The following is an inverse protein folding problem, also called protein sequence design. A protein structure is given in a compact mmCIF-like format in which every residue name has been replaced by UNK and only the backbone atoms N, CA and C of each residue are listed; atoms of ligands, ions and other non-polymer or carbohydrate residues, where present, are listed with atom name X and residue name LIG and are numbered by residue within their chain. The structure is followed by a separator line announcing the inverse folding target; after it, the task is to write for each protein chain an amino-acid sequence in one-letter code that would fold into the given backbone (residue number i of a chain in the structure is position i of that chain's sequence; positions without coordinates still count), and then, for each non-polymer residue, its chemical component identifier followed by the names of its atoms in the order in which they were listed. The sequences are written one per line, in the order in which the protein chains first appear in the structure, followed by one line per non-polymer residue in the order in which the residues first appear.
data_IF_140440751642
#
_entry.id   IF_140440751642
#
_cell.length_a   1.000
_cell.length_b   1.000
_cell.length_c   1.000
_cell.angle_alpha   90.00
_cell.angle_beta   90.00
_cell.angle_gamma   90.00
#
_symmetry.space_group_name_H-M   'P 1'
#
loop_
_entity.id
_entity.type
_entity.pdbx_description
1 polymer ?
#
# COMPACT_ATOMS: atom_id res chain seq x y z
N UNK A 1 -32.35 -7.97 29.67
CA UNK A 1 -32.06 -8.32 28.26
C UNK A 1 -32.90 -8.29 26.66
N UNK A 2 -34.02 -9.09 26.51
CA UNK A 2 -34.68 -8.81 25.42
C UNK A 2 -35.23 -7.76 25.17
N UNK A 3 -35.69 -6.72 26.05
CA UNK A 3 -36.23 -5.32 25.67
C UNK A 3 -35.07 -4.33 25.09
N UNK A 4 -33.83 -4.80 25.89
CA UNK A 4 -32.46 -3.92 25.80
C UNK A 4 -31.98 -4.14 24.82
N UNK A 5 -31.91 -5.14 23.84
CA UNK A 5 -31.20 -5.53 22.95
C UNK A 5 -32.22 -5.87 21.67
N UNK A 6 -33.50 -6.24 21.42
CA UNK A 6 -34.39 -6.76 20.57
C UNK A 6 -35.82 -5.37 20.28
N UNK A 7 -35.95 -4.67 21.91
CA UNK A 7 -36.55 -4.03 22.10
C UNK A 7 -36.49 -2.55 20.74
N UNK A 8 -37.49 -1.65 21.08
CA UNK A 8 -37.55 -0.40 20.47
C UNK A 8 -36.57 0.82 20.18
N UNK A 9 -35.19 0.44 21.34
CA UNK A 9 -34.05 1.20 21.40
C UNK A 9 -32.84 0.33 21.31
N UNK A 10 -33.48 -1.12 20.99
CA UNK A 10 -32.05 -2.06 21.27
C UNK A 10 -31.20 -2.04 20.26
N UNK A 11 -32.31 -1.92 18.74
CA UNK A 11 -31.16 -1.99 17.47
C UNK A 11 -30.80 -3.32 16.55
N UNK A 12 -30.38 -4.05 18.00
CA UNK A 12 -29.73 -5.45 17.55
C UNK A 12 -28.26 -5.38 18.16
N UNK A 13 -27.75 -4.50 18.66
CA UNK A 13 -26.62 -3.58 19.00
C UNK A 13 -25.72 -5.29 19.19
N UNK A 14 -24.58 -4.84 18.93
CA UNK A 14 -23.75 -5.77 19.19
C UNK A 14 -23.41 -6.32 20.95
N UNK A 15 -23.10 -7.07 21.14
CA UNK A 15 -23.23 -7.61 22.98
C UNK A 15 -22.17 -6.43 23.85
N UNK A 16 -21.09 -6.32 23.10
CA UNK A 16 -20.22 -5.51 24.30
C UNK A 16 -20.67 -4.04 23.85
N UNK A 17 -21.66 -3.29 23.05
CA UNK A 17 -22.29 -1.78 23.08
C UNK A 17 -23.34 -2.28 23.97
N UNK A 18 -23.90 -3.45 23.63
CA UNK A 18 -25.58 -3.41 24.29
C UNK A 18 -25.14 -2.96 26.04
N UNK A 19 -24.00 -3.41 26.30
CA UNK A 19 -23.78 -3.06 27.97
C UNK A 19 -23.07 -1.46 28.26
N UNK A 20 -23.11 -0.77 27.60
CA UNK A 20 -22.94 0.73 27.72
C UNK A 20 -24.43 1.59 28.31
N UNK A 21 -25.39 1.62 27.85
CA UNK A 21 -26.85 1.72 28.23
C UNK A 21 -27.27 1.02 29.50
N UNK A 22 -26.62 0.19 29.58
CA UNK A 22 -27.28 -0.34 31.16
C UNK A 22 -26.66 0.12 31.85
N UNK A 23 -25.37 0.04 32.26
CA UNK A 23 -24.34 0.62 32.87
C UNK A 23 -25.03 1.99 33.13
N UNK A 24 -25.12 3.37 31.92
CA UNK A 24 -25.23 4.67 32.25
C UNK A 24 -26.95 4.79 32.92
N UNK A 25 -27.49 4.03 32.58
CA UNK A 25 -29.29 3.87 33.27
C UNK A 25 -28.93 3.44 35.08
N UNK A 26 -27.73 2.77 35.33
CA UNK A 26 -27.55 2.17 37.10
C UNK A 26 -27.80 0.89 37.18
N UNK A 27 -27.82 0.00 35.58
CA UNK A 27 -27.70 -1.61 35.98
C UNK A 27 -26.82 -1.85 35.87
N UNK A 28 -26.66 -3.11 36.75
CA UNK A 28 -24.93 -3.49 36.93
C UNK A 28 -25.61 -4.90 37.47
N UNK A 29 -24.59 -6.53 36.75
CA UNK A 29 -24.37 -7.72 37.57
C UNK A 29 -23.20 -7.95 37.30
N UNK A 30 -22.42 -8.38 37.80
CA UNK A 30 -20.69 -9.62 37.52
C UNK A 30 -20.75 -9.90 36.57
N UNK A 31 -21.82 -10.47 35.81
CA UNK A 31 -21.82 -11.53 34.12
C UNK A 31 -22.20 -10.16 33.07
N UNK A 32 -22.63 -8.61 33.61
CA UNK A 32 -23.14 -8.22 32.19
C UNK A 32 -22.68 -8.14 30.79
N UNK A 33 -21.26 -8.71 30.78
CA UNK A 33 -20.63 -8.33 29.69
C UNK A 33 -20.73 -9.60 28.92
N UNK A 34 -21.06 -10.53 29.28
CA UNK A 34 -21.10 -11.99 29.07
C UNK A 34 -22.28 -12.54 28.45
N UNK A 35 -23.36 -12.12 29.51
CA UNK A 35 -24.77 -12.02 29.03
C UNK A 35 -25.14 -11.39 28.30
N UNK A 36 -24.83 -10.13 27.69
CA UNK A 36 -25.11 -9.10 26.64
C UNK A 36 -24.51 -10.07 25.58
N UNK A 37 -23.71 -10.49 25.27
CA UNK A 37 -23.10 -11.39 24.30
C UNK A 37 -23.66 -12.77 24.18
N UNK A 38 -23.71 -13.79 24.52
CA UNK A 38 -24.63 -15.36 24.94
C UNK A 38 -26.00 -14.21 24.61
N UNK A 39 -26.50 -13.17 24.76
CA UNK A 39 -27.95 -13.30 24.60
C UNK A 39 -27.80 -13.04 22.56
N UNK A 40 -26.67 -11.54 22.38
CA UNK A 40 -26.45 -11.34 20.83
C UNK A 40 -26.39 -12.50 20.06
N UNK A 41 -25.54 -13.63 20.53
CA UNK A 41 -25.34 -15.00 20.13
C UNK A 41 -26.24 -15.75 19.85
N UNK A 42 -27.43 -15.77 20.54
CA UNK A 42 -28.80 -16.49 20.55
C UNK A 42 -29.63 -16.00 19.82
N UNK A 43 -29.76 -14.53 19.13
CA UNK A 43 -30.20 -13.88 18.40
C UNK A 43 -30.18 -13.81 17.11
N UNK A 44 -31.50 -14.30 16.60
CA UNK A 44 -31.83 -15.44 15.11
C UNK A 44 -31.49 -14.45 14.03
N UNK A 45 -32.06 -12.97 14.40
CA UNK A 45 -32.02 -11.78 13.52
C UNK A 45 -30.50 -11.38 13.38
N UNK A 46 -29.27 -11.10 14.50
CA UNK A 46 -28.00 -11.01 14.49
C UNK A 46 -26.98 -12.22 14.14
N UNK A 47 -28.07 -13.24 14.27
CA UNK A 47 -27.08 -14.69 13.38
C UNK A 47 -27.39 -14.77 11.77
N UNK A 48 -28.86 -14.10 11.46
CA UNK A 48 -28.72 -14.18 10.06
C UNK A 48 -28.12 -13.14 9.45
N UNK A 49 -28.00 -11.90 10.17
CA UNK A 49 -27.32 -10.32 9.70
C UNK A 49 -25.75 -10.08 10.08
N UNK A 50 -25.12 -10.95 10.80
CA UNK A 50 -23.75 -10.69 10.89
C UNK A 50 -23.23 -11.17 9.86
N UNK A 51 -21.89 -9.65 9.84
CA UNK A 51 -20.98 -10.44 8.80
C UNK A 51 -20.52 -11.63 9.60
N UNK A 52 -20.56 -12.99 9.07
CA UNK A 52 -20.11 -14.09 9.58
C UNK A 52 -19.03 -14.32 8.71
N UNK A 53 -18.06 -13.99 8.79
CA UNK A 53 -16.57 -14.58 7.98
C UNK A 53 -16.43 -16.22 8.59
N UNK A 54 -17.68 -16.99 8.51
CA UNK A 54 -17.13 -18.64 9.14
C UNK A 54 -16.74 -19.55 8.33
N UNK A 55 -16.00 -18.78 7.31
CA UNK A 55 -14.89 -19.06 6.86
C UNK A 55 -13.61 -19.23 8.13
N UNK A 56 -12.97 -20.56 8.96
CA UNK A 56 -11.53 -20.39 9.05
C UNK A 56 -10.60 -19.79 8.50
N UNK A 57 -9.97 -18.99 9.00
CA UNK A 57 -9.05 -17.80 8.26
C UNK A 57 -8.11 -18.81 7.43
N UNK A 58 -8.75 -19.29 6.38
CA UNK A 58 -7.64 -20.06 5.46
C UNK A 58 -5.90 -19.34 5.27
N UNK A 59 -4.80 -19.93 5.52
CA UNK A 59 -4.08 -19.31 5.74
C UNK A 59 -3.59 -18.27 4.04
N UNK A 60 -3.78 -17.53 4.08
CA UNK A 60 -3.66 -16.66 3.17
C UNK A 60 -1.96 -17.10 2.66
N UNK A 61 -2.33 -17.19 1.70
CA UNK A 61 -1.21 -17.29 1.25
C UNK A 61 -0.18 -15.89 1.01
N UNK A 62 -0.14 -15.05 0.81
CA UNK A 62 0.33 -13.70 0.25
C UNK A 62 1.32 -14.02 -0.34
N UNK A 63 1.35 -13.71 -0.86
CA UNK A 63 2.33 -13.62 -2.51
C UNK A 63 3.21 -12.42 -2.16
N UNK A 64 4.08 -13.44 -1.74
CA UNK A 64 5.62 -13.01 -0.67
C UNK A 64 6.58 -12.22 -1.78
N UNK A 65 6.06 -11.13 -2.43
CA UNK A 65 7.11 -10.62 -3.19
C UNK A 65 8.92 -10.83 -2.47
N UNK A 66 9.46 -11.45 -3.14
CA UNK A 66 10.86 -11.67 -2.67
C UNK A 66 12.11 -10.19 -2.83
N UNK A 67 11.66 -9.32 -3.65
CA UNK A 67 12.16 -8.15 -4.45
C UNK A 67 10.91 -6.84 -4.77
N UNK A 68 11.65 -5.90 -4.76
CA UNK A 68 11.15 -4.62 -5.22
C UNK A 68 10.40 -5.00 -6.92
N UNK A 69 9.90 -5.24 -7.28
CA UNK A 69 9.41 -5.24 -8.50
C UNK A 69 8.69 -6.81 -9.11
N UNK A 70 9.07 -7.68 -9.01
CA UNK A 70 8.63 -9.26 -8.75
C UNK A 70 7.36 -9.23 -9.22
N UNK A 71 6.59 -8.48 -8.40
CA UNK A 71 4.71 -8.87 -8.57
C UNK A 71 4.52 -7.51 -8.36
N UNK A 72 3.45 -7.67 -9.67
CA UNK A 72 2.60 -6.80 -9.58
C UNK A 72 0.91 -6.84 -9.73
N UNK A 73 0.06 -5.71 -9.15
CA UNK A 73 -1.18 -6.08 -9.05
C UNK A 73 -2.13 -4.49 -9.53
N UNK A 74 -2.65 -5.13 -11.34
CA UNK A 74 -3.44 -3.66 -11.51
C UNK A 74 -4.85 -4.53 -11.55
N UNK A 75 -5.32 -2.95 -11.56
CA UNK A 75 -7.46 -3.11 -11.58
C UNK A 75 -7.33 -1.85 -12.63
N UNK A 76 -8.58 -1.54 -13.04
CA UNK A 76 -9.16 -0.47 -13.41
C UNK A 76 -10.15 -0.30 -12.50
N UNK A 77 -10.12 1.77 -11.97
CA UNK A 77 -10.68 2.34 -11.51
C UNK A 77 -11.52 2.77 -12.21
N UNK A 78 -13.06 2.85 -12.20
CA UNK A 78 -14.38 3.38 -12.67
C UNK A 78 -15.46 2.68 -12.96
N UNK A 79 -16.71 3.22 -13.81
CA UNK A 79 -16.54 4.54 -14.15
C UNK A 79 -16.56 5.64 -13.16
N UNK A 80 -15.51 6.70 -13.33
CA UNK A 80 -15.46 7.80 -12.39
C UNK A 80 -16.20 9.22 -13.13
N UNK A 81 -16.88 10.18 -12.36
CA UNK A 81 -17.15 11.36 -13.01
C UNK A 81 -16.22 12.02 -14.70
N UNK A 82 -16.64 12.44 -15.63
CA UNK A 82 -16.01 12.16 -16.88
C UNK A 82 -14.74 13.75 -16.76
N UNK A 83 -13.82 13.68 -16.89
CA UNK A 83 -13.06 14.40 -16.66
C UNK A 83 -13.14 15.48 -17.83
N UNK A 84 -12.84 16.92 -17.66
CA UNK A 84 -12.22 17.58 -18.78
C UNK A 84 -11.53 17.42 -20.23
N UNK A 85 -10.80 16.64 -19.84
CA UNK A 85 -10.01 15.43 -20.90
C UNK A 85 -10.84 14.53 -21.21
N UNK A 86 -12.23 14.21 -21.17
CA UNK A 86 -13.17 12.75 -21.30
C UNK A 86 -12.65 11.82 -20.79
N UNK A 87 -11.49 11.83 -19.72
CA UNK A 87 -11.24 10.37 -19.55
C UNK A 87 -11.93 10.11 -17.78
N UNK A 88 -12.63 8.62 -18.00
CA UNK A 88 -13.26 8.28 -17.23
C UNK A 88 -13.22 7.35 -16.50
N UNK A 89 -12.11 6.00 -16.85
CA UNK A 89 -11.17 5.08 -16.07
C UNK A 89 -9.49 5.67 -15.71
N UNK A 90 -9.18 4.51 -14.59
CA UNK A 90 -7.70 4.93 -14.28
C UNK A 90 -7.40 3.61 -13.96
N UNK A 91 -6.71 3.61 -15.23
CA UNK A 91 -5.66 2.00 -14.75
C UNK A 91 -4.40 2.23 -13.83
N UNK A 92 -3.98 1.32 -12.85
CA UNK A 92 -3.68 1.25 -11.54
C UNK A 92 -2.61 -0.12 -11.68
N UNK A 93 -1.65 0.41 -11.05
CA UNK A 93 -0.78 -0.95 -10.84
C UNK A 93 0.09 -0.95 -9.55
N UNK A 94 0.27 -1.43 -8.34
CA UNK A 94 0.52 -1.30 -7.26
C UNK A 94 1.52 -2.86 -7.18
N UNK A 95 3.04 -2.41 -6.76
CA UNK A 95 4.19 -3.30 -6.62
C UNK A 95 3.67 -4.11 -5.58
N UNK A 96 3.89 -5.63 -4.78
CA UNK A 96 3.37 -6.50 -4.25
C UNK A 96 4.64 -5.83 -2.80
N UNK A 97 6.09 -5.36 -2.98
CA UNK A 97 6.83 -5.65 -1.81
C UNK A 97 7.03 -4.20 -1.31
N UNK A 98 7.16 -2.50 -2.73
CA UNK A 98 7.27 -1.84 -2.07
C UNK A 98 6.13 -1.07 -1.91
N UNK A 99 5.43 -1.15 -1.97
CA UNK A 99 3.60 -0.49 -2.46
C UNK A 99 3.98 0.51 -3.17
N UNK A 100 4.89 0.42 -4.38
CA UNK A 100 4.90 1.62 -5.20
C UNK A 100 3.91 1.36 -6.00
N UNK A 101 2.95 2.36 -6.39
CA UNK A 101 1.87 2.77 -7.04
C UNK A 101 2.37 3.30 -8.56
N UNK A 102 1.96 3.13 -10.05
CA UNK A 102 1.56 4.00 -11.02
C UNK A 102 0.48 3.58 -11.65
N UNK A 103 -0.65 5.02 -12.13
CA UNK A 103 -1.62 5.03 -12.75
C UNK A 103 -1.61 6.10 -13.72
N UNK A 104 -2.60 5.52 -15.07
CA UNK A 104 -2.93 5.95 -16.21
C UNK A 104 -4.22 6.17 -16.43
N UNK A 105 -5.03 8.08 -16.55
CA UNK A 105 -6.06 8.10 -17.11
C UNK A 105 -6.55 7.55 -18.30
N UNK A 106 -7.66 6.86 -18.11
CA UNK A 106 -8.14 6.15 -20.07
C UNK A 106 -9.81 7.03 -20.22
N UNK A 107 -9.91 6.96 -20.70
CA UNK A 107 -11.28 7.54 -21.81
C UNK A 107 -11.92 6.57 -21.86
N UNK A 108 -11.33 5.17 -21.91
CA UNK A 108 -11.88 3.95 -22.23
C UNK A 108 -10.92 2.71 -21.87
N UNK A 109 -11.40 1.37 -21.21
CA UNK A 109 -11.16 0.36 -21.00
C UNK A 109 -10.46 -0.78 -22.25
N UNK A 110 -9.15 -0.46 -22.94
CA UNK A 110 -8.99 -0.82 -24.28
C UNK A 110 -8.20 -2.12 -24.18
N UNK A 111 -7.86 -3.03 -24.19
CA UNK A 111 -7.00 -3.85 -24.33
C UNK A 111 -5.48 -3.55 -24.50
N UNK A 112 -5.41 -2.80 -25.77
CA UNK A 112 -4.14 -2.08 -26.33
C UNK A 112 -3.65 -1.46 -24.99
N UNK A 113 -4.66 -0.30 -24.22
CA UNK A 113 -3.85 0.87 -23.39
C UNK A 113 -3.39 -0.35 -22.37
N UNK A 114 -3.61 -1.67 -21.97
CA UNK A 114 -3.50 -2.68 -20.39
C UNK A 114 -2.02 -2.82 -21.45
N UNK A 115 -2.07 -3.45 -22.22
CA UNK A 115 -0.77 -4.13 -23.14
C UNK A 115 0.59 -2.94 -22.94
N UNK A 116 0.25 -1.53 -23.31
CA UNK A 116 1.00 -0.34 -23.30
C UNK A 116 1.44 0.08 -22.09
N UNK A 117 0.64 0.12 -20.70
CA UNK A 117 0.96 0.48 -19.56
C UNK A 117 1.74 -0.83 -18.94
N UNK A 118 1.69 -1.94 -19.19
CA UNK A 118 2.27 -2.86 -18.83
C UNK A 118 3.88 -2.65 -19.38
N UNK A 119 3.86 -2.55 -20.47
CA UNK A 119 5.14 -2.09 -21.44
C UNK A 119 6.01 -1.16 -21.25
N UNK A 120 5.25 -0.08 -21.34
CA UNK A 120 5.71 1.59 -20.54
C UNK A 120 5.84 1.95 -19.41
N UNK A 121 5.23 1.77 -18.60
CA UNK A 121 5.10 1.90 -17.47
C UNK A 121 5.43 1.55 -16.60
N UNK A 122 5.41 -0.44 -16.46
CA UNK A 122 5.88 -0.88 -15.70
C UNK A 122 7.76 -1.65 -16.09
N UNK A 123 7.32 -2.09 -17.39
CA UNK A 123 8.44 -3.19 -17.93
C UNK A 123 9.97 -2.30 -18.02
N UNK A 124 9.37 -1.34 -18.72
CA UNK A 124 10.62 -0.34 -19.25
C UNK A 124 11.28 0.58 -18.02
N UNK A 125 10.48 0.85 -17.06
CA UNK A 125 10.54 1.77 -15.85
C UNK A 125 11.31 1.19 -14.67
N UNK A 126 11.32 -0.22 -14.78
CA UNK A 126 11.26 -1.45 -13.58
C UNK A 126 11.66 -2.61 -13.79
N UNK A 127 11.70 -2.90 -14.82
CA UNK A 127 12.12 -3.89 -15.36
C UNK A 127 11.01 -5.14 -15.94
N UNK A 128 11.80 -6.45 -16.18
CA UNK A 128 10.42 -7.43 -16.21
C UNK A 128 10.37 -7.89 -14.83
N UNK A 129 8.89 -8.32 -14.46
CA UNK A 129 8.45 -8.83 -13.31
C UNK A 129 8.21 -10.26 -13.32
N UNK A 130 8.08 -11.27 -12.46
CA UNK A 130 7.86 -12.49 -12.86
C UNK A 130 6.72 -12.86 -12.41
N UNK A 131 5.15 -11.55 -12.24
CA UNK A 131 3.89 -12.22 -12.27
C UNK A 131 3.01 -10.99 -12.47
N UNK A 132 2.40 -10.83 -13.23
CA UNK A 132 1.83 -9.80 -12.84
C UNK A 132 0.11 -10.35 -12.41
N UNK A 133 -0.37 -9.67 -11.61
CA UNK A 133 -1.76 -10.49 -10.89
C UNK A 133 -2.94 -9.53 -11.80
N UNK A 134 -3.48 -9.75 -12.46
CA UNK A 134 -4.78 -8.87 -12.60
C UNK A 134 -6.27 -9.37 -12.17
N UNK A 135 -7.42 -8.89 -12.63
CA UNK A 135 -8.53 -9.36 -12.31
C UNK A 135 -9.50 -10.33 -13.32
N UNK A 136 -10.33 -10.56 -12.76
CA UNK A 136 -10.76 -11.19 -14.18
C UNK A 136 -11.44 -10.10 -15.50
N UNK A 137 -11.53 -9.02 -15.51
CA UNK A 137 -11.83 -8.58 -16.71
C UNK A 137 -11.62 -8.78 -17.91
N UNK A 138 -12.46 -8.92 -19.17
CA UNK A 138 -12.01 -9.15 -20.13
C UNK A 138 -11.15 -8.06 -20.77
N UNK A 139 -10.93 -6.99 -20.72
CA UNK A 139 -9.43 -6.35 -20.80
C UNK A 139 -7.61 -7.02 -20.42
N UNK A 140 -8.09 -7.48 -19.58
CA UNK A 140 -7.07 -8.27 -18.89
C UNK A 140 -6.60 -9.42 -19.90
N UNK A 141 -7.69 -9.98 -20.45
CA UNK A 141 -7.46 -11.29 -21.14
C UNK A 141 -7.24 -10.85 -23.26
N UNK A 142 -5.89 -10.84 -23.41
CA UNK A 142 -5.76 -10.50 -25.11
C UNK A 142 -5.18 -11.03 -24.94
N UNK A 143 -4.69 -10.94 -26.50
CA UNK A 143 -3.44 -11.95 -27.50
C UNK A 143 -2.38 -10.91 -27.04
N UNK A 144 -2.59 -9.51 -26.69
CA UNK A 144 -1.52 -8.92 -26.60
C UNK A 144 -0.82 -9.24 -25.43
N UNK A 145 -1.59 -8.93 -24.64
CA UNK A 145 -1.05 -9.75 -22.98
C UNK A 145 -0.62 -11.02 -23.30
N UNK A 146 -0.85 -12.09 -23.73
CA UNK A 146 0.00 -13.61 -24.14
C UNK A 146 1.30 -13.47 -24.82
N UNK A 147 1.17 -12.35 -25.63
CA UNK A 147 2.56 -11.88 -27.16
C UNK A 147 3.18 -11.18 -25.52
N UNK A 148 3.32 -10.11 -24.84
CA UNK A 148 3.60 -9.60 -24.13
C UNK A 148 4.30 -10.69 -23.00
N UNK A 149 3.53 -11.15 -22.19
CA UNK A 149 4.08 -12.70 -21.70
C UNK A 149 5.36 -13.19 -22.15
N UNK A 150 4.79 -13.95 -22.93
CA UNK A 150 5.96 -14.61 -24.18
C UNK A 150 7.11 -14.07 -24.71
N UNK A 151 7.01 -12.45 -24.91
CA UNK A 151 8.21 -12.31 -25.50
C UNK A 151 9.10 -11.14 -24.18
N UNK A 152 8.61 -10.81 -23.14
CA UNK A 152 9.50 -10.47 -21.90
C UNK A 152 9.51 -11.67 -20.73
N UNK A 153 8.46 -12.80 -20.99
CA UNK A 153 8.67 -14.25 -20.33
C UNK A 153 8.17 -13.94 -18.40
N UNK A 154 7.14 -12.67 -18.40
CA UNK A 154 6.70 -12.67 -16.99
C UNK A 154 5.44 -13.78 -17.37
N UNK A 155 4.75 -14.02 -15.91
CA UNK A 155 3.32 -14.84 -15.91
C UNK A 155 2.50 -13.76 -15.10
N UNK A 156 1.52 -13.79 -16.28
CA UNK A 156 -0.31 -13.24 -15.91
C UNK A 156 -0.74 -14.18 -14.77
N UNK A 157 -0.84 -13.97 -14.05
CA UNK A 157 -1.70 -14.81 -12.93
C UNK A 157 -3.33 -14.09 -12.74
N UNK A 158 -4.13 -14.61 -12.57
CA UNK A 158 -5.71 -14.28 -12.19
C UNK A 158 -6.26 -14.07 -11.00
N UNK A 159 -6.62 -13.17 -9.94
CA UNK A 159 -7.05 -13.09 -9.42
C UNK A 159 -8.66 -13.76 -9.35
N UNK A 160 -8.38 -15.29 -8.98
CA UNK A 160 -9.55 -16.09 -8.33
C UNK A 160 -10.20 -15.53 -7.11
N UNK A 161 -11.59 -16.04 -6.60
CA UNK A 161 -11.73 -15.61 -5.51
C UNK A 161 -11.11 -16.16 -4.21
N UNK A 162 -10.28 -17.37 -4.45
CA UNK A 162 -9.04 -17.35 -3.68
C UNK A 162 -7.79 -16.84 -3.69
N UNK A 163 -7.20 -15.52 -4.00
CA UNK A 163 -6.67 -14.79 -4.32
C UNK A 163 -6.84 -13.66 -3.65
N UNK A 164 -7.56 -13.93 -2.05
CA UNK A 164 -8.49 -12.40 -1.91
C UNK A 164 -7.06 -11.33 -1.43
N UNK A 165 -5.90 -11.96 -0.85
CA UNK A 165 -4.82 -10.81 -0.68
C UNK A 165 -4.20 -9.73 -2.05
N UNK A 166 -4.44 -10.47 -3.14
CA UNK A 166 -4.34 -9.92 -4.37
C UNK A 166 -4.87 -8.49 -4.65
N UNK A 167 -6.37 -8.87 -4.61
CA UNK A 167 -7.60 -8.05 -4.60
C UNK A 167 -7.49 -7.22 -3.36
N UNK A 168 -7.11 -7.57 -2.76
CA UNK A 168 -7.04 -6.49 -0.88
C UNK A 168 -5.84 -5.55 -1.40
N UNK A 169 -4.87 -5.94 -1.61
CA UNK A 169 -4.26 -4.84 -2.16
C UNK A 169 -4.01 -3.93 -2.88
N UNK A 170 -4.61 -4.42 -4.57
CA UNK A 170 -4.71 -3.13 -5.26
C UNK A 170 -6.37 -2.27 -4.84
N UNK A 171 -7.36 -3.21 -4.30
CA UNK A 171 -8.03 -2.44 -3.80
C UNK A 171 -8.16 -1.11 -2.83
N UNK A 172 -7.16 -1.46 -1.31
CA UNK A 172 -6.45 -0.51 -0.72
C UNK A 172 -6.06 0.42 -0.84
N UNK A 173 -4.97 0.39 -2.27
CA UNK A 173 -4.08 1.29 -3.70
C UNK A 173 -5.75 2.46 -4.12
N UNK A 174 -6.67 1.74 -4.74
CA UNK A 174 -7.84 2.49 -5.42
C UNK A 174 -8.23 3.13 -4.53
N UNK A 175 -8.89 2.70 -3.52
CA UNK A 175 -9.23 3.39 -2.11
C UNK A 175 -8.53 5.32 -1.66
N UNK A 176 -6.93 4.20 -1.51
CA UNK A 176 -6.31 5.58 -1.09
C UNK A 176 -6.40 6.37 -1.95
N UNK A 177 -6.20 6.60 -3.70
CA UNK A 177 -5.98 7.32 -4.48
C UNK A 177 -7.26 7.86 -4.45
N UNK A 178 -8.65 7.33 -5.29
CA UNK A 178 -9.75 8.01 -4.91
C UNK A 178 -9.59 8.83 -3.49
N UNK A 179 -9.48 8.39 -2.67
CA UNK A 179 -9.67 9.56 -0.95
C UNK A 179 -8.53 11.07 -1.18
N UNK A 180 -7.32 10.52 -2.28
CA UNK A 180 -6.14 11.55 -1.95
C UNK A 180 -6.92 12.56 -3.27
N UNK A 181 -7.80 12.02 -4.80
CA UNK A 181 -7.88 12.70 -5.82
C UNK A 181 -8.95 13.73 -5.21
N UNK A 182 -9.99 13.08 -4.53
CA UNK A 182 -11.25 13.78 -3.75
C UNK A 182 -10.87 15.01 -2.97
N UNK A 183 -9.90 14.81 -2.66
CA UNK A 183 -8.85 16.13 -1.87
C UNK A 183 -8.51 17.37 -2.40
N UNK A 184 -7.79 16.88 -3.76
CA UNK A 184 -6.60 17.45 -4.43
C UNK A 184 -7.82 18.29 -5.52
N UNK A 185 -8.94 17.80 -5.83
CA UNK A 185 -9.74 17.99 -6.98
C UNK A 185 -10.94 18.77 -6.13
N UNK A 186 -10.78 19.46 -5.33
CA UNK A 186 -11.83 20.56 -4.22
C UNK A 186 -12.34 21.21 -4.56
N UNK A 187 -11.97 22.27 -6.35
CA UNK A 187 -12.77 23.25 -7.01
C UNK A 187 -12.96 23.07 -8.40
N UNK A 188 -12.62 22.03 -8.90
CA UNK A 188 -13.38 21.48 -10.14
C UNK A 188 -13.17 20.27 -10.39
N UNK A 189 -14.60 19.17 -10.25
CA UNK A 189 -14.82 17.86 -10.28
C UNK A 189 -13.93 17.19 -11.37
N UNK A 190 -14.09 17.92 -12.74
CA UNK A 190 -13.13 17.45 -13.76
C UNK A 190 -12.06 17.71 -14.06
N UNK A 191 -11.33 18.00 -13.45
CA UNK A 191 -9.89 18.37 -13.66
C UNK A 191 -8.56 16.95 -12.77
N UNK A 192 -9.41 16.00 -12.36
CA UNK A 192 -8.49 14.71 -11.51
C UNK A 192 -7.71 13.84 -12.62
N UNK A 193 -7.74 14.10 -13.66
CA UNK A 193 -6.97 13.04 -14.99
C UNK A 193 -5.67 13.84 -14.75
N UNK A 194 -5.58 15.61 -14.89
CA UNK A 194 -4.29 16.23 -14.49
C UNK A 194 -3.69 15.86 -12.95
N UNK A 195 -4.27 15.73 -11.99
CA UNK A 195 -3.74 15.91 -10.64
C UNK A 195 -3.89 14.37 -10.63
N UNK A 196 -3.81 13.61 -10.94
CA UNK A 196 -3.13 11.87 -10.56
C UNK A 196 -1.86 12.11 -10.54
N UNK A 197 -1.12 12.53 -10.79
CA UNK A 197 0.75 13.17 -10.22
C UNK A 197 0.97 13.21 -8.92
N UNK A 198 0.01 14.39 -8.93
CA UNK A 198 0.06 15.02 -7.23
C UNK A 198 -0.59 13.75 -6.02
N UNK A 199 -1.51 13.02 -6.50
CA UNK A 199 -1.98 11.90 -5.40
C UNK A 199 -1.17 10.97 -5.71
N UNK A 200 -0.38 10.47 -6.88
CA UNK A 200 0.39 9.51 -6.82
C UNK A 200 1.98 9.71 -5.88
N UNK A 201 2.23 11.19 -5.69
CA UNK A 201 3.67 11.92 -5.55
C UNK A 201 3.10 11.73 -3.85
N UNK A 202 1.72 12.15 -3.01
CA UNK A 202 1.28 11.80 -2.22
C UNK A 202 1.36 10.52 -1.80
N UNK A 203 1.19 9.80 -1.93
CA UNK A 203 0.78 8.04 -2.06
C UNK A 203 2.13 7.70 -1.80
N UNK A 204 3.30 7.91 -2.86
CA UNK A 204 4.71 7.52 -2.81
C UNK A 204 5.61 8.47 -1.32
N UNK A 205 5.19 8.50 -1.33
CA UNK A 205 5.91 9.74 -0.18
C UNK A 205 5.14 9.66 1.72
N UNK A 206 4.35 9.43 1.53
CA UNK A 206 3.93 8.75 2.82
C UNK A 206 3.73 7.78 3.54
N UNK A 207 4.29 7.44 4.16
CA UNK A 207 4.34 6.19 4.90
C UNK A 207 3.22 5.22 4.86
N UNK A 208 3.10 3.78 4.75
CA UNK A 208 2.47 2.72 4.44
C UNK A 208 2.31 2.27 6.17
N UNK A 209 1.42 1.70 6.62
CA UNK A 209 0.93 1.07 7.54
C UNK A 209 1.58 -0.55 7.51
N UNK A 210 1.68 -1.28 6.45
CA UNK A 210 1.97 -2.60 6.04
C UNK A 210 3.94 -2.29 6.01
N UNK A 211 3.99 -1.40 5.80
CA UNK A 211 5.61 -1.47 5.41
C UNK A 211 6.46 -0.30 6.12
N UNK A 212 5.43 0.14 7.41
CA UNK A 212 5.89 1.66 8.12
C UNK A 212 7.31 1.98 7.67
N UNK A 213 7.29 1.98 5.98
CA UNK A 213 8.11 3.25 5.41
C UNK A 213 7.66 3.57 4.00
N UNK A 214 7.66 4.42 3.49
CA UNK A 214 7.66 5.23 2.57
C UNK A 214 7.68 4.11 0.72
N UNK A 215 6.75 4.22 0.03
CA UNK A 215 7.10 3.03 -1.03
C UNK A 215 8.54 3.71 -2.12
N UNK A 216 8.65 5.49 -2.06
CA UNK A 216 9.52 6.23 -2.53
C UNK A 216 10.90 5.64 -1.70
N UNK A 217 11.15 5.40 -0.33
CA UNK A 217 12.61 5.32 -0.08
C UNK A 217 12.52 3.41 -0.03
N UNK A 218 11.70 2.72 -0.42
CA UNK A 218 11.66 1.17 -0.48
C UNK A 218 12.14 0.97 -1.79
N UNK A 219 12.02 2.05 -2.67
CA UNK A 219 12.30 2.28 -4.06
C UNK A 219 13.79 2.50 -4.66
N UNK A 220 13.86 3.74 -4.17
CA UNK A 220 15.21 4.70 -4.22
C UNK A 220 16.06 4.16 -3.27
N UNK A 221 16.25 3.51 -2.21
CA UNK A 221 16.97 3.51 -1.00
C UNK A 221 16.80 5.02 -0.20
N UNK A 222 16.16 6.12 -0.76
CA UNK A 222 16.35 6.89 0.33
C UNK A 222 14.96 8.03 0.46
N UNK A 223 14.44 8.96 0.98
CA UNK A 223 13.33 9.18 1.09
C UNK A 223 13.34 10.41 -0.15
N UNK A 224 12.38 11.11 -0.92
CA UNK A 224 12.05 11.69 -1.44
C UNK A 224 12.91 13.16 -0.82
N UNK A 225 12.85 14.05 -1.81
CA UNK A 225 13.14 15.67 -1.47
C UNK A 225 11.72 16.13 -1.47
N UNK A 226 10.75 16.76 -0.11
CA UNK A 226 9.72 17.37 -0.40
C UNK A 226 9.71 18.93 -0.18
N UNK A 227 8.72 19.25 -0.75
CA UNK A 227 9.08 21.04 -1.81
C UNK A 227 9.49 21.70 0.12
N UNK A 228 8.84 21.38 1.11
CA UNK A 228 8.91 22.04 2.94
C UNK A 228 10.53 21.78 2.91
N UNK A 229 11.45 20.89 2.94
CA UNK A 229 12.75 21.05 2.69
C UNK A 229 13.52 21.79 2.21
N UNK A 230 13.18 22.17 0.78
CA UNK A 230 13.64 23.34 0.34
C UNK A 230 13.18 24.58 0.52
N UNK A 231 12.22 25.15 1.38
CA UNK A 231 11.63 26.07 2.08
C UNK A 231 12.28 26.41 3.81
N UNK A 232 12.50 25.09 4.03
CA UNK A 232 13.62 24.87 5.35
C UNK A 232 14.51 23.85 4.97
N UNK A 233 15.66 23.95 5.42
CA UNK A 233 16.53 22.84 4.59
C UNK A 233 16.26 22.14 5.60
N UNK A 234 16.39 21.16 5.39
CA UNK A 234 16.34 19.57 6.22
C UNK A 234 17.59 19.27 6.54
N UNK A 235 18.27 18.56 7.62
CA UNK A 235 19.82 18.48 8.09
C UNK A 235 20.52 17.91 6.88
N UNK A 236 19.58 16.98 6.17
CA UNK A 236 20.94 15.90 4.93
C UNK A 236 20.56 16.90 3.69
N UNK A 237 19.92 18.26 3.57
CA UNK A 237 20.36 19.51 2.48
C UNK A 237 20.95 20.45 2.89
N UNK A 238 21.04 20.79 4.12
CA UNK A 238 21.80 21.67 5.41
C UNK A 238 23.50 20.93 5.17
N UNK A 239 23.27 19.88 5.23
CA UNK A 239 25.01 19.00 5.16
C UNK A 239 25.53 19.05 3.44
N UNK A 240 24.29 18.98 2.70
CA UNK A 240 24.47 18.76 1.04
C UNK A 240 25.23 20.03 1.18
N UNK A 241 24.73 21.12 1.04
CA UNK A 241 24.96 22.43 0.99
C UNK A 241 26.16 22.89 1.66
N UNK A 242 26.51 22.38 2.25
CA UNK A 242 27.95 22.63 3.08
C UNK A 242 29.35 22.27 2.90
N UNK A 243 29.02 20.84 2.07
CA UNK A 243 29.85 20.19 1.59
C UNK A 243 31.02 20.96 0.01
N UNK A 244 32.21 20.17 -0.10
CA UNK A 244 32.63 20.52 -0.81
C UNK A 244 32.03 19.28 -1.80
N UNK A 245 32.58 19.72 -3.40
CA UNK A 245 32.51 18.42 -4.38
C UNK A 245 33.01 17.28 -4.05
N UNK A 246 34.42 17.32 -3.44
CA UNK A 246 35.12 16.62 -2.67
C UNK A 246 35.05 16.22 -1.59
N UNK A 247 34.54 16.35 -0.65
CA UNK A 247 33.73 15.70 0.23
C UNK A 247 32.39 15.07 0.24
N UNK A 248 31.80 15.36 -0.57
CA UNK A 248 30.83 15.01 -1.22
C UNK A 248 30.64 13.65 -1.90
N UNK A 249 31.79 13.58 -2.58
CA UNK A 249 32.47 12.26 -3.37
C UNK A 249 33.44 11.65 -2.38
N UNK A 250 33.53 12.07 -1.24
CA UNK A 250 34.03 10.97 -0.24
C UNK A 250 33.06 10.52 0.53
N UNK A 251 31.82 10.98 1.10
CA UNK A 251 30.84 10.59 1.68
C UNK A 251 30.05 9.34 0.55
N UNK A 252 29.65 9.66 -0.86
CA UNK A 252 29.03 9.05 -1.37
C UNK A 252 29.96 7.45 -1.51
N UNK A 253 31.35 7.43 -1.98
CA UNK A 253 32.30 6.64 -1.93
C UNK A 253 31.96 5.49 -0.61
N UNK A 254 32.13 6.39 0.70
CA UNK A 254 31.59 5.61 2.13
C UNK A 254 30.27 4.88 1.75
N UNK A 255 29.81 5.55 1.23
CA UNK A 255 27.97 4.67 1.40
C UNK A 255 27.92 3.80 0.03
N UNK A 256 28.86 3.80 -0.67
CA UNK A 256 28.88 3.17 -1.92
C UNK A 256 29.58 1.08 -1.84
N UNK A 257 29.07 1.13 -0.81
CA UNK A 257 30.39 -0.18 -0.22
C UNK A 257 29.30 -1.72 -1.24
N UNK A 258 30.41 -2.19 -2.42
CA UNK A 258 29.89 -2.97 -2.90
C UNK A 258 29.60 -4.38 -1.83
N UNK A 259 28.35 -5.03 -2.11
CA UNK A 259 27.77 -6.02 -0.99
C UNK A 259 29.08 -6.91 -1.91
N UNK A 260 30.04 -6.95 -0.73
CA UNK A 260 31.36 -8.33 -1.43
C UNK A 260 30.85 -9.57 -1.19
N UNK A 261 31.50 -10.50 -1.85
CA UNK A 261 31.02 -12.10 -1.42
C UNK A 261 31.55 -12.97 -0.27
N UNK A 262 32.10 -11.85 1.15
CA UNK A 262 32.23 -12.51 1.98
C UNK A 262 31.47 -12.26 2.78
N UNK A 263 30.39 -11.32 2.71
CA UNK A 263 29.32 -10.49 3.27
C UNK A 263 28.26 -11.55 3.74
N UNK A 264 27.89 -12.39 2.89
CA UNK A 264 26.93 -13.72 2.19
C UNK A 264 27.33 -14.99 3.01
N UNK A 265 28.86 -15.10 3.31
CA UNK A 265 28.97 -16.25 3.91
C UNK A 265 28.92 -16.61 5.64
N UNK A 266 29.06 -15.04 5.86
CA UNK A 266 28.66 -15.19 7.90
C UNK A 266 27.09 -14.85 7.98
N UNK A 267 26.16 -15.17 7.17
CA UNK A 267 24.63 -14.93 7.51
C UNK A 267 23.97 -16.00 6.70
N UNK A 268 24.28 -17.33 7.43
CA UNK A 268 23.42 -18.48 7.08
C UNK A 268 23.03 -18.53 8.56
N UNK A 269 21.80 -18.09 8.80
CA UNK A 269 21.00 -18.24 9.57
C UNK A 269 20.52 -17.25 10.51
N UNK A 270 19.27 -16.49 10.07
CA UNK A 270 18.75 -15.35 10.76
C UNK A 270 17.79 -14.32 9.33
N UNK A 271 16.54 -14.76 9.50
CA UNK A 271 15.21 -14.24 8.79
C UNK A 271 15.12 -12.79 9.25
N UNK A 272 15.98 -11.59 9.64
CA UNK A 272 16.03 -10.90 10.12
C UNK A 272 17.45 -9.91 9.27
N UNK A 273 17.44 -9.91 8.10
CA UNK A 273 18.55 -9.05 7.46
C UNK A 273 17.74 -7.86 6.82
N UNK A 274 17.06 -7.37 6.87
CA UNK A 274 17.02 -5.28 6.54
C UNK A 274 16.85 -4.60 7.39
N UNK A 275 17.48 -4.59 8.82
CA UNK A 275 16.83 -3.08 9.98
C UNK A 275 18.18 -3.51 10.44
N UNK A 276 19.32 -3.99 10.28
CA UNK A 276 20.46 -3.85 11.08
C UNK A 276 21.57 -2.69 10.35
N UNK A 277 21.86 -2.97 9.18
CA UNK A 277 21.87 -1.53 8.21
C UNK A 277 21.43 -0.08 8.46
N UNK A 278 20.39 -0.03 9.07
CA UNK A 278 20.09 1.71 9.42
C UNK A 278 20.25 1.42 10.73
N UNK A 279 20.02 0.55 11.68
CA UNK A 279 20.97 0.90 13.21
C UNK A 279 21.87 0.81 12.90
N UNK A 280 23.36 0.49 12.36
CA UNK A 280 24.82 0.70 12.16
C UNK A 280 24.97 1.55 11.22
N UNK A 281 23.94 2.19 10.81
CA UNK A 281 24.08 3.84 10.19
C UNK A 281 23.96 5.04 11.52
N UNK A 282 22.99 4.92 12.18
CA UNK A 282 22.52 5.45 13.44
C UNK A 282 23.34 5.36 14.11
N UNK A 283 24.09 4.34 14.77
CA UNK A 283 25.11 4.71 15.64
C UNK A 283 26.56 5.44 15.31
N UNK A 284 27.01 5.19 14.03
CA UNK A 284 27.79 5.93 13.74
C UNK A 284 27.32 7.27 13.30
N UNK A 285 26.22 8.03 12.79
CA UNK A 285 25.99 9.53 13.12
C UNK A 285 26.56 10.19 14.56
N UNK A 286 25.71 9.03 15.70
CA UNK A 286 25.87 9.37 17.13
C UNK A 286 27.35 9.53 17.60
N UNK A 287 28.05 8.53 17.16
CA UNK A 287 29.62 8.70 17.77
C UNK A 287 30.35 9.82 16.72
N UNK A 288 29.97 10.18 15.86
CA UNK A 288 30.60 11.44 14.89
C UNK A 288 30.05 12.57 15.31
N UNK A 289 28.99 12.66 16.15
CA UNK A 289 28.45 14.11 17.26
C UNK A 289 29.10 14.35 18.73
N UNK A 290 29.89 13.02 19.22
CA UNK A 290 30.46 13.14 20.25
C UNK A 290 31.77 13.60 19.78
N UNK A 291 32.31 13.87 19.05
CA UNK A 291 33.87 14.23 18.74
C UNK A 291 33.46 15.79 18.27
N UNK A 292 32.38 15.99 17.91
CA UNK A 292 32.29 17.90 17.18
C UNK A 292 31.95 18.35 18.97
N UNK A 293 31.58 18.32 19.75
CA UNK A 293 30.75 18.89 20.66
C UNK A 293 32.18 19.12 22.39
N UNK A 294 33.30 18.57 21.83
CA UNK A 294 34.60 18.53 23.12
C UNK A 294 35.73 18.91 21.96
#
# INVERSE_FOLDING_TARGET
MEEAHSGVCGAHQSGAKATLPHKENGYYWPTMVKDCIDYAKRCQACQFHANLIHQPPEPLHPTVASWPFDAWSLDVVGPMTKSSGGHLYILAATDYFSKWAESVPLKEVKKENVADFIRTNIIYRYGVPRYIITDNWKPFFNSLINKSCQKFGFKQRNSSMYYATANGLTEAFNKTLCSLLKKVVAKLKRDWHERIGEALWTYRTTVRTPTQSTPYALVYGVEAVLPLEQQIPSLRIAIQEGLTEEENARIRWKNWKPLTRRDWRHNKGSSVIKLDCLRHSIRKCVRILFKLVI
#
